data_IF_548622994517
#
_entry.id   IF_548622994517
#
_cell.length_a   1.000
_cell.length_b   1.000
_cell.length_c   1.000
_cell.angle_alpha   90.00
_cell.angle_beta   90.00
_cell.angle_gamma   90.00
#
_symmetry.space_group_name_H-M   'P 1'
#
loop_
_entity.id
_entity.type
_entity.pdbx_description
1 polymer ?
#
# COMPACT_ATOMS: atom_id res chain seq x y z
N UNK A 1 -26.51 -52.02 -33.21
CA UNK A 1 -28.19 -51.27 -33.34
C UNK A 1 -28.57 -51.23 -32.63
N UNK A 2 -29.30 -49.77 -31.75
CA UNK A 2 -29.93 -49.54 -30.29
C UNK A 2 -31.19 -48.78 -30.33
N UNK A 3 -32.45 -49.35 -29.76
CA UNK A 3 -33.69 -48.57 -29.79
C UNK A 3 -32.89 -47.09 -28.41
N UNK A 4 -33.91 -46.35 -28.63
CA UNK A 4 -33.71 -44.89 -28.26
C UNK A 4 -33.52 -45.27 -26.56
N UNK A 5 -33.95 -46.12 -25.98
CA UNK A 5 -34.28 -46.30 -24.64
C UNK A 5 -32.84 -47.23 -24.20
N UNK A 6 -32.12 -48.47 -25.17
CA UNK A 6 -30.82 -48.81 -25.15
C UNK A 6 -29.74 -47.71 -25.10
N UNK A 7 -29.68 -46.95 -25.76
CA UNK A 7 -28.84 -45.51 -26.31
C UNK A 7 -29.22 -44.85 -25.18
N UNK A 8 -30.09 -44.63 -24.52
CA UNK A 8 -30.30 -43.37 -23.16
C UNK A 8 -29.78 -44.28 -22.20
N UNK A 9 -29.64 -45.12 -22.06
CA UNK A 9 -28.79 -45.92 -20.78
C UNK A 9 -26.87 -45.95 -21.28
N UNK A 10 -26.58 -46.33 -22.45
CA UNK A 10 -25.61 -46.61 -22.82
C UNK A 10 -25.02 -45.17 -22.60
N UNK A 11 -25.32 -44.06 -22.74
CA UNK A 11 -24.48 -42.61 -23.19
C UNK A 11 -25.19 -41.64 -21.97
N UNK A 12 -26.00 -41.93 -20.61
CA UNK A 12 -26.25 -41.69 -19.65
C UNK A 12 -27.07 -40.21 -19.94
N UNK A 13 -27.97 -40.25 -20.94
CA UNK A 13 -29.04 -39.01 -21.41
C UNK A 13 -30.15 -39.75 -21.16
N UNK A 14 -31.18 -38.53 -20.83
CA UNK A 14 -32.62 -39.05 -20.87
C UNK A 14 -33.30 -39.32 -22.57
N UNK A 15 -34.39 -39.95 -22.57
CA UNK A 15 -34.96 -40.11 -23.90
C UNK A 15 -35.33 -38.62 -24.31
N UNK A 16 -35.69 -37.84 -23.89
CA UNK A 16 -35.92 -36.41 -24.59
C UNK A 16 -34.65 -35.30 -25.02
N UNK A 17 -33.59 -35.44 -23.99
CA UNK A 17 -32.52 -35.24 -24.37
C UNK A 17 -32.10 -35.72 -25.49
N UNK A 18 -31.99 -37.15 -26.19
CA UNK A 18 -31.73 -37.81 -27.28
C UNK A 18 -32.71 -36.99 -28.72
N UNK A 19 -33.89 -36.92 -28.12
CA UNK A 19 -34.95 -36.40 -29.43
C UNK A 19 -34.58 -34.95 -29.60
N UNK A 20 -33.88 -34.26 -28.31
CA UNK A 20 -33.55 -33.24 -28.51
C UNK A 20 -32.38 -32.86 -29.76
N UNK A 21 -31.34 -33.62 -29.51
CA UNK A 21 -30.27 -34.36 -30.45
C UNK A 21 -30.28 -34.85 -31.78
N UNK A 22 -31.63 -35.34 -31.70
CA UNK A 22 -32.11 -36.04 -32.86
C UNK A 22 -32.96 -34.52 -33.64
N UNK A 23 -33.93 -33.80 -33.40
CA UNK A 23 -34.13 -32.61 -33.84
C UNK A 23 -33.13 -31.82 -34.19
N UNK A 24 -32.12 -31.42 -33.35
CA UNK A 24 -31.06 -30.62 -33.77
C UNK A 24 -29.93 -31.01 -34.77
N UNK A 25 -30.49 -32.40 -35.21
CA UNK A 25 -29.91 -33.12 -36.66
C UNK A 25 -28.16 -33.64 -36.28
N UNK A 26 -27.79 -33.54 -35.34
CA UNK A 26 -26.67 -34.27 -34.20
C UNK A 26 -26.65 -35.81 -34.08
N UNK A 27 -28.07 -36.86 -34.45
CA UNK A 27 -28.14 -37.83 -34.88
C UNK A 27 -28.87 -38.18 -35.63
N UNK A 28 -29.48 -39.34 -36.39
CA UNK A 28 -30.59 -39.85 -36.85
C UNK A 28 -30.67 -40.89 -37.06
N UNK A 29 -31.88 -41.52 -35.97
CA UNK A 29 -32.53 -42.15 -36.36
C UNK A 29 -33.13 -43.09 -37.52
N UNK A 30 -32.90 -44.09 -37.60
CA UNK A 30 -33.52 -45.04 -38.92
C UNK A 30 -34.62 -45.88 -38.07
N UNK A 31 -35.95 -45.24 -39.15
CA UNK A 31 -36.83 -45.98 -38.83
C UNK A 31 -37.14 -47.56 -39.41
N UNK A 32 -37.56 -48.32 -38.94
CA UNK A 32 -37.96 -49.95 -39.05
C UNK A 32 -39.47 -50.06 -39.58
N UNK A 33 -39.72 -50.88 -40.46
CA UNK A 33 -40.65 -51.17 -40.88
C UNK A 33 -42.04 -51.39 -39.81
N UNK A 34 -41.63 -51.45 -38.53
CA UNK A 34 -42.18 -51.91 -37.49
C UNK A 34 -42.96 -50.56 -36.37
N UNK A 35 -42.11 -49.37 -37.40
CA UNK A 35 -42.61 -47.84 -36.19
C UNK A 35 -41.11 -47.85 -35.57
N UNK A 36 -40.46 -48.64 -34.78
CA UNK A 36 -39.38 -47.86 -34.27
C UNK A 36 -38.32 -47.11 -34.75
N UNK A 37 -37.79 -46.43 -33.83
CA UNK A 37 -36.12 -45.83 -34.53
C UNK A 37 -35.37 -46.98 -34.10
N UNK A 38 -34.37 -46.87 -34.49
CA UNK A 38 -32.68 -47.87 -34.13
C UNK A 38 -32.06 -46.50 -34.57
N UNK A 39 -31.03 -46.60 -33.97
CA UNK A 39 -29.73 -46.01 -33.71
C UNK A 39 -28.42 -46.96 -34.61
N UNK A 40 -27.24 -46.39 -34.66
CA UNK A 40 -26.15 -47.34 -35.19
C UNK A 40 -25.13 -46.79 -34.12
N UNK A 41 -24.32 -47.86 -33.89
CA UNK A 41 -23.13 -47.31 -32.97
C UNK A 41 -22.11 -46.48 -33.69
N UNK A 42 -22.10 -45.37 -34.91
CA UNK A 42 -21.78 -44.61 -35.34
C UNK A 42 -22.48 -43.47 -34.57
N UNK A 43 -24.24 -43.23 -34.36
CA UNK A 43 -24.42 -42.63 -33.03
C UNK A 43 -24.16 -42.33 -31.89
N UNK A 44 -23.90 -43.46 -31.09
CA UNK A 44 -23.37 -43.40 -30.09
C UNK A 44 -22.08 -42.91 -29.85
N UNK A 45 -20.76 -43.47 -30.60
CA UNK A 45 -19.97 -42.78 -30.77
C UNK A 45 -19.96 -41.15 -31.10
N UNK A 46 -21.00 -40.32 -31.75
CA UNK A 46 -21.23 -39.53 -32.32
C UNK A 46 -21.58 -38.65 -30.69
N UNK A 47 -22.50 -38.99 -30.16
CA UNK A 47 -23.17 -38.57 -28.88
C UNK A 47 -22.04 -38.35 -27.93
N UNK A 48 -21.17 -39.46 -27.78
CA UNK A 48 -20.37 -39.54 -26.77
C UNK A 48 -18.67 -38.42 -26.84
N UNK A 49 -18.40 -38.06 -28.22
CA UNK A 49 -17.71 -36.81 -28.89
C UNK A 49 -18.73 -36.09 -28.34
N UNK A 50 -19.71 -35.37 -28.64
CA UNK A 50 -20.34 -34.32 -28.52
C UNK A 50 -20.31 -34.11 -26.64
N UNK A 51 -20.56 -35.33 -26.07
CA UNK A 51 -20.66 -35.09 -24.26
C UNK A 51 -19.03 -34.35 -23.75
N UNK A 52 -17.91 -34.68 -24.47
CA UNK A 52 -16.49 -34.62 -24.95
C UNK A 52 -16.55 -33.18 -25.09
N UNK A 53 -17.09 -32.98 -26.28
CA UNK A 53 -17.29 -30.86 -26.57
C UNK A 53 -17.77 -30.09 -25.39
N UNK A 54 -18.87 -30.80 -25.37
CA UNK A 54 -19.53 -30.31 -23.63
C UNK A 54 -18.96 -29.79 -22.66
N UNK A 55 -18.36 -30.96 -22.29
CA UNK A 55 -17.29 -30.54 -20.91
C UNK A 55 -16.36 -29.56 -21.20
N UNK A 56 -15.47 -29.31 -22.43
CA UNK A 56 -15.04 -29.07 -22.62
C UNK A 56 -15.59 -27.20 -23.13
N UNK A 57 -16.80 -27.11 -22.28
CA UNK A 57 -17.69 -26.00 -22.25
C UNK A 57 -18.12 -25.18 -24.18
N UNK A 58 -18.42 -25.94 -24.49
CA UNK A 58 -18.98 -25.92 -25.72
C UNK A 58 -20.76 -26.19 -25.54
N UNK A 59 -21.63 -25.49 -26.52
CA UNK A 59 -22.84 -25.35 -26.51
C UNK A 59 -23.56 -26.51 -27.63
N UNK A 60 -24.40 -27.08 -28.11
CA UNK A 60 -25.07 -27.82 -28.99
C UNK A 60 -24.32 -27.61 -30.21
N UNK A 61 -24.51 -26.37 -30.30
CA UNK A 61 -24.25 -26.02 -31.99
C UNK A 61 -23.25 -25.57 -32.15
N UNK A 62 -22.32 -25.21 -31.40
CA UNK A 62 -20.82 -25.40 -31.65
C UNK A 62 -20.24 -27.00 -31.31
N UNK A 63 -21.07 -28.03 -31.19
CA UNK A 63 -20.92 -29.02 -31.02
C UNK A 63 -20.99 -29.80 -32.63
N UNK A 64 -22.17 -29.53 -32.74
CA UNK A 64 -22.95 -29.96 -34.27
C UNK A 64 -21.63 -29.03 -35.35
N UNK A 65 -21.20 -27.56 -35.18
CA UNK A 65 -20.26 -27.14 -36.22
C UNK A 65 -18.98 -28.07 -35.89
N UNK A 66 -18.81 -28.15 -34.94
CA UNK A 66 -17.40 -29.35 -34.85
C UNK A 66 -17.63 -31.06 -35.34
N UNK A 67 -18.69 -31.36 -35.32
CA UNK A 67 -18.44 -32.44 -36.11
C UNK A 67 -18.91 -32.40 -38.12
N UNK A 68 -19.66 -30.94 -38.21
CA UNK A 68 -20.01 -30.85 -38.97
C UNK A 68 -19.09 -30.17 -40.52
N UNK A 69 -18.26 -29.30 -39.86
CA UNK A 69 -17.34 -28.66 -40.18
C UNK A 69 -15.74 -28.35 -39.51
N UNK A 70 -14.99 -27.89 -40.42
CA UNK A 70 -13.53 -27.48 -39.80
C UNK A 70 -14.01 -27.06 -38.49
N UNK A 71 -13.61 -27.21 -37.68
CA UNK A 71 -13.84 -26.53 -36.40
C UNK A 71 -12.89 -24.97 -36.30
N UNK A 72 -14.01 -24.32 -35.95
CA UNK A 72 -13.32 -22.42 -35.67
C UNK A 72 -12.48 -22.61 -34.66
N UNK A 73 -11.03 -22.38 -35.34
CA UNK A 73 -10.31 -22.10 -34.17
C UNK A 73 -10.63 -20.53 -33.28
N UNK A 74 -11.30 -19.49 -34.41
CA UNK A 74 -11.05 -17.97 -33.44
C UNK A 74 -12.29 -18.73 -32.67
N UNK A 75 -13.10 -19.28 -32.45
CA UNK A 75 -14.18 -18.91 -31.61
C UNK A 75 -13.64 -20.26 -30.40
N UNK A 76 -12.80 -21.31 -30.39
CA UNK A 76 -12.16 -21.85 -29.84
C UNK A 76 -11.13 -20.88 -28.82
N UNK A 77 -10.30 -20.33 -29.52
CA UNK A 77 -9.32 -19.15 -28.65
C UNK A 77 -10.17 -18.58 -27.94
N UNK A 78 -11.30 -17.93 -28.38
CA UNK A 78 -11.96 -17.02 -27.54
C UNK A 78 -12.16 -17.04 -26.63
N UNK A 79 -12.86 -18.73 -26.48
CA UNK A 79 -13.57 -19.70 -25.37
C UNK A 79 -12.35 -20.23 -24.26
N UNK A 80 -10.99 -20.47 -25.21
CA UNK A 80 -9.68 -20.65 -23.98
C UNK A 80 -9.56 -19.11 -23.20
N UNK A 81 -9.31 -18.35 -23.78
CA UNK A 81 -8.86 -17.05 -23.18
C UNK A 81 -9.62 -16.41 -22.21
N UNK A 82 -11.40 -16.72 -22.79
CA UNK A 82 -11.75 -16.15 -21.36
C UNK A 82 -11.83 -18.00 -19.74
N UNK A 83 -12.10 -18.98 -20.50
CA UNK A 83 -11.60 -19.91 -19.35
C UNK A 83 -10.28 -19.27 -18.63
N UNK A 84 -9.15 -19.17 -19.12
CA UNK A 84 -8.05 -18.62 -18.79
C UNK A 84 -8.63 -17.36 -17.46
N UNK A 85 -9.08 -16.70 -17.87
CA UNK A 85 -9.33 -15.53 -17.18
C UNK A 85 -10.32 -16.12 -15.96
N UNK A 86 -11.38 -16.68 -16.08
CA UNK A 86 -12.17 -17.41 -15.26
C UNK A 86 -11.48 -18.37 -14.09
N UNK A 87 -10.28 -18.69 -14.50
CA UNK A 87 -9.18 -19.63 -13.66
C UNK A 87 -8.17 -18.70 -12.94
N UNK A 88 -7.91 -17.71 -13.89
CA UNK A 88 -6.87 -16.60 -12.54
C UNK A 88 -7.92 -16.32 -11.52
N UNK A 89 -8.86 -15.81 -11.99
CA UNK A 89 -10.16 -14.77 -11.22
C UNK A 89 -10.31 -15.87 -9.78
N UNK A 90 -10.59 -17.16 -9.86
CA UNK A 90 -10.39 -18.22 -9.27
C UNK A 90 -9.22 -18.48 -8.21
N UNK A 91 -7.94 -18.41 -8.75
CA UNK A 91 -6.71 -18.72 -8.02
C UNK A 91 -6.90 -17.52 -7.36
N UNK A 92 -6.70 -15.78 -7.75
CA UNK A 92 -6.57 -14.95 -6.72
C UNK A 92 -7.96 -15.03 -5.47
N UNK A 93 -9.45 -15.34 -6.18
CA UNK A 93 -9.94 -15.79 -4.76
C UNK A 93 -9.42 -16.83 -4.19
N UNK A 94 -8.99 -17.85 -4.18
CA UNK A 94 -8.09 -18.60 -3.22
C UNK A 94 -7.42 -18.56 -3.15
N UNK A 95 -6.60 -17.61 -3.48
CA UNK A 95 -5.22 -16.96 -2.43
C UNK A 95 -5.33 -16.34 -1.43
N UNK A 96 -6.21 -15.12 -1.61
CA UNK A 96 -6.85 -14.40 -0.83
C UNK A 96 -7.52 -14.95 0.59
N UNK A 97 -8.21 -16.58 0.53
CA UNK A 97 -8.48 -16.86 1.30
C UNK A 97 -7.73 -17.86 2.17
N UNK A 98 -6.61 -18.29 1.42
CA UNK A 98 -5.97 -19.23 2.05
C UNK A 98 -4.73 -17.92 2.61
N UNK A 99 -4.63 -16.74 2.27
CA UNK A 99 -3.55 -16.30 2.99
C UNK A 99 -4.50 -15.27 4.74
N UNK A 100 -6.00 -15.36 4.13
CA UNK A 100 -6.64 -14.99 5.49
C UNK A 100 -6.98 -15.63 6.57
N UNK A 101 -6.50 -17.28 5.99
CA UNK A 101 -6.74 -18.45 6.90
C UNK A 101 -5.15 -19.00 7.06
N UNK A 102 -4.08 -17.39 7.24
CA UNK A 102 -2.67 -17.82 7.38
C UNK A 102 -1.86 -18.54 6.86
N UNK A 103 -2.24 -19.31 5.53
CA UNK A 103 -1.77 -20.59 4.74
C UNK A 103 -1.24 -19.68 3.46
N UNK A 104 -0.79 -18.40 3.64
CA UNK A 104 0.02 -17.57 2.29
C UNK A 104 -0.17 -15.92 2.73
N UNK A 105 1.13 -15.32 2.45
CA UNK A 105 1.23 -13.64 2.26
C UNK A 105 0.21 -13.11 2.19
N UNK A 106 -0.59 -12.03 2.79
CA UNK A 106 -1.38 -10.81 2.50
C UNK A 106 -1.02 -9.60 1.48
N UNK A 107 0.44 -10.04 1.81
CA UNK A 107 1.00 -8.69 1.08
C UNK A 107 0.18 -7.61 -0.02
N UNK A 108 0.31 -8.97 -1.31
CA UNK A 108 -0.58 -7.85 -2.34
C UNK A 108 -2.12 -7.83 -2.01
N UNK A 109 -2.86 -7.95 -1.11
CA UNK A 109 -3.67 -7.83 -0.80
C UNK A 109 -4.01 -6.49 -0.05
N UNK A 110 -3.20 -6.82 0.50
CA UNK A 110 -3.24 -5.27 1.90
C UNK A 110 -2.47 -4.32 1.28
N UNK A 111 -1.54 -4.31 0.09
CA UNK A 111 -1.76 -2.47 -1.22
C UNK A 111 -2.10 -2.58 -1.80
N UNK A 112 -3.03 -3.63 -2.26
CA UNK A 112 -4.29 -3.30 -3.23
C UNK A 112 -5.58 -2.71 -2.56
N UNK A 113 -5.68 -3.17 -1.65
CA UNK A 113 -6.78 -2.66 -0.23
C UNK A 113 -6.73 -0.77 0.29
N UNK A 114 -5.05 -1.02 0.76
CA UNK A 114 -4.45 0.41 0.95
C UNK A 114 -5.02 1.33 0.18
N UNK A 115 -4.35 1.00 -1.63
CA UNK A 115 -4.84 2.02 -2.46
C UNK A 115 -6.22 2.28 -2.84
N UNK A 116 -7.19 1.19 -2.61
CA UNK A 116 -8.65 1.35 -3.19
C UNK A 116 -9.42 2.22 -1.96
N UNK A 117 -9.05 1.85 -0.82
CA UNK A 117 -9.61 2.18 0.42
C UNK A 117 -9.11 2.09 1.68
N UNK A 118 -7.90 3.24 2.26
CA UNK A 118 -7.12 2.70 2.83
C UNK A 118 -7.52 3.35 4.52
N UNK A 119 -8.59 4.38 4.60
CA UNK A 119 -9.49 4.41 5.49
C UNK A 119 -10.05 3.26 5.94
N UNK A 120 -10.80 2.46 4.90
CA UNK A 120 -11.65 1.39 5.30
C UNK A 120 -10.68 -0.12 5.77
N UNK A 121 -9.35 -0.17 5.46
CA UNK A 121 -8.55 -1.36 6.21
C UNK A 121 -8.19 -0.76 6.90
N UNK A 122 -7.48 0.52 7.11
CA UNK A 122 -6.81 1.23 8.48
C UNK A 122 -8.28 0.48 10.06
N UNK A 123 -9.87 0.65 9.78
CA UNK A 123 -10.82 0.30 10.22
C UNK A 123 -10.35 -1.38 10.60
N UNK A 124 -11.14 -2.02 9.33
CA UNK A 124 -10.87 -3.87 9.11
C UNK A 124 -9.78 -4.01 10.52
N UNK A 125 -8.45 -3.71 9.99
CA UNK A 125 -7.15 -3.39 10.92
C UNK A 125 -7.66 -3.77 12.74
N UNK A 126 -7.69 -2.78 12.61
CA UNK A 126 -8.19 -2.34 14.37
C UNK A 126 -9.42 -3.34 14.75
N UNK A 127 -10.43 -3.79 13.99
CA UNK A 127 -11.67 -4.75 14.40
C UNK A 127 -10.88 -6.16 14.57
N UNK A 128 -9.87 -6.34 13.61
CA UNK A 128 -9.42 -7.64 13.57
C UNK A 128 -8.45 -8.03 15.17
N UNK A 129 -8.19 -6.27 16.44
CA UNK A 129 -7.94 -6.70 17.42
C UNK A 129 -6.54 -6.28 17.45
N UNK A 130 -5.97 -5.45 16.01
CA UNK A 130 -4.75 -4.63 16.20
C UNK A 130 -4.75 -3.40 16.96
N UNK A 131 -3.76 -2.66 17.73
CA UNK A 131 -3.78 -0.80 18.19
C UNK A 131 -3.76 -0.63 16.78
N UNK A 132 -4.26 0.84 16.81
CA UNK A 132 -3.96 1.80 16.01
C UNK A 132 -2.06 1.35 15.41
N UNK A 133 -1.50 1.58 16.53
CA UNK A 133 0.06 1.79 15.94
C UNK A 133 0.58 0.28 15.35
N UNK A 134 -0.15 -0.58 15.37
CA UNK A 134 0.18 -2.30 14.88
C UNK A 134 -0.48 -2.38 13.31
N UNK A 135 -1.78 -1.58 13.19
CA UNK A 135 -2.05 -1.59 12.41
C UNK A 135 -1.37 -0.35 11.23
N UNK A 136 -1.15 0.56 11.75
CA UNK A 136 -0.14 1.60 10.55
C UNK A 136 1.48 0.65 10.74
N UNK A 137 1.95 -0.26 11.29
CA UNK A 137 3.41 -0.69 11.36
C UNK A 137 2.92 -1.61 10.02
N UNK A 138 1.73 -2.49 10.40
CA UNK A 138 1.08 -3.70 9.29
C UNK A 138 1.23 -2.88 7.88
N UNK A 139 -0.01 -2.42 7.73
CA UNK A 139 0.38 -1.60 6.80
C UNK A 139 1.56 -0.48 6.12
N UNK A 140 2.14 0.05 6.79
CA UNK A 140 3.30 0.56 6.11
C UNK A 140 4.88 -0.71 6.49
N UNK A 141 4.94 -0.89 6.80
CA UNK A 141 6.12 -1.73 6.90
C UNK A 141 6.03 -3.11 6.69
N UNK A 142 5.60 -3.77 7.26
CA UNK A 142 5.11 -5.50 7.11
C UNK A 142 4.11 -5.96 5.79
N UNK A 143 3.15 -5.26 5.48
CA UNK A 143 2.56 -5.75 4.18
C UNK A 143 2.03 -6.75 4.59
N UNK A 144 2.43 -7.50 5.44
CA UNK A 144 2.10 -8.95 5.83
C UNK A 144 1.66 -9.57 7.18
N UNK A 145 0.14 -9.46 7.53
CA UNK A 145 -0.35 -9.78 8.72
C UNK A 145 0.82 -11.28 9.21
N UNK A 146 0.44 -12.23 8.18
CA UNK A 146 1.24 -13.72 8.74
C UNK A 146 2.48 -13.91 9.12
N UNK A 147 3.58 -12.92 8.86
CA UNK A 147 4.97 -12.45 8.84
C UNK A 147 5.54 -10.95 9.86
N UNK A 148 4.07 -10.38 10.39
CA UNK A 148 4.41 -9.11 10.79
C UNK A 148 5.01 -8.98 12.09
N UNK A 149 5.16 -10.39 12.99
CA UNK A 149 6.05 -10.12 14.45
C UNK A 149 7.58 -10.78 13.96
N UNK A 150 7.55 -11.51 13.03
CA UNK A 150 9.09 -11.66 12.49
C UNK A 150 9.64 -10.70 12.01
N UNK A 151 8.94 -10.22 11.09
CA UNK A 151 9.09 -8.94 10.20
C UNK A 151 9.39 -7.53 11.22
N UNK A 152 8.30 -7.33 12.48
CA UNK A 152 9.14 -6.37 12.85
C UNK A 152 9.72 -6.95 14.10
N UNK A 153 10.33 -7.83 14.83
CA UNK A 153 11.57 -8.30 15.53
C UNK A 153 12.94 -7.88 14.36
N UNK A 154 12.69 -8.14 13.56
CA UNK A 154 13.76 -7.96 12.27
C UNK A 154 14.08 -6.29 11.84
N UNK A 155 13.18 -5.67 11.73
CA UNK A 155 13.18 -4.42 12.04
C UNK A 155 13.54 -3.74 13.00
N UNK A 156 12.61 -3.96 13.70
CA UNK A 156 13.48 -3.09 15.37
C UNK A 156 15.12 -3.52 15.66
N UNK A 157 15.28 -4.92 15.19
CA UNK A 157 16.89 -5.19 15.56
C UNK A 157 17.61 -4.31 14.65
N UNK A 158 17.33 -4.06 13.05
CA UNK A 158 17.88 -2.93 12.58
C UNK A 158 18.35 -1.75 12.83
N UNK A 159 17.09 -0.62 13.60
CA UNK A 159 17.19 0.08 13.79
C UNK A 159 17.01 0.57 15.20
N UNK A 160 17.21 0.03 16.50
CA UNK A 160 17.55 0.36 17.71
C UNK A 160 18.96 0.43 17.51
N UNK A 161 19.72 0.89 16.83
CA UNK A 161 21.35 0.81 16.71
C UNK A 161 21.43 2.35 16.43
N UNK A 162 20.55 2.90 15.60
CA UNK A 162 20.23 4.36 14.97
C UNK A 162 19.82 5.49 15.64
N UNK A 163 20.82 6.14 15.99
CA UNK A 163 20.57 7.60 16.15
C UNK A 163 19.52 7.94 15.52
N UNK A 164 18.98 8.21 13.90
CA UNK A 164 17.93 8.69 13.31
C UNK A 164 17.18 7.67 12.84
N UNK A 165 15.86 8.43 12.19
CA UNK A 165 14.81 6.85 11.97
C UNK A 165 14.71 7.90 10.60
N UNK A 166 15.02 8.89 10.30
CA UNK A 166 14.95 9.89 8.63
C UNK A 166 15.77 10.34 7.94
N UNK A 167 16.02 10.54 6.94
CA UNK A 167 17.02 11.72 6.49
C UNK A 167 16.98 13.48 7.36
N UNK A 168 17.71 14.12 7.35
CA UNK A 168 17.67 15.18 8.27
C UNK A 168 18.55 15.24 9.01
N UNK A 169 19.00 16.99 9.11
CA UNK A 169 20.32 17.53 9.78
C UNK A 169 19.50 18.75 11.06
N UNK A 170 20.27 18.69 11.99
CA UNK A 170 20.08 19.97 12.53
C UNK A 170 20.52 21.10 11.48
N UNK A 171 21.49 21.25 10.79
CA UNK A 171 21.79 22.83 10.15
C UNK A 171 20.19 22.52 9.13
N UNK A 172 19.61 21.80 8.66
CA UNK A 172 18.39 22.02 8.01
C UNK A 172 17.01 22.13 8.27
N UNK A 173 17.25 21.43 10.07
CA UNK A 173 16.12 22.13 11.07
C UNK A 173 16.38 23.89 11.25
N UNK A 174 17.55 23.94 11.59
CA UNK A 174 17.81 25.64 11.55
C UNK A 174 17.75 25.84 10.50
N UNK A 175 18.33 25.72 9.49
CA UNK A 175 18.07 26.68 8.06
C UNK A 175 16.12 26.95 7.82
N UNK A 176 15.42 26.28 7.75
CA UNK A 176 14.02 26.28 7.98
C UNK A 176 13.60 27.38 9.07
N UNK A 177 13.97 26.93 10.62
CA UNK A 177 13.63 27.78 11.92
C UNK A 177 13.89 29.57 11.48
N UNK A 178 15.47 29.31 10.44
CA UNK A 178 16.01 30.89 10.79
C UNK A 178 15.11 31.77 9.73
N UNK A 179 14.35 31.06 8.67
CA UNK A 179 13.46 31.73 7.58
C UNK A 179 12.36 32.45 8.32
N UNK A 180 11.90 32.13 9.31
CA UNK A 180 10.63 32.21 10.10
C UNK A 180 11.13 34.24 10.38
N UNK A 181 9.71 34.63 9.84
CA UNK A 181 9.71 36.09 10.04
C UNK A 181 9.86 36.25 11.17
N UNK A 182 9.22 36.13 12.61
CA UNK A 182 9.10 35.82 14.01
C UNK A 182 9.58 34.71 14.33
N UNK A 183 10.26 35.18 16.03
CA UNK A 183 10.47 33.79 16.43
C UNK A 183 8.83 33.33 17.17
N UNK A 184 8.88 31.97 17.21
CA UNK A 184 7.75 31.65 17.90
C UNK A 184 7.81 31.53 18.92
N UNK A 185 6.53 31.55 19.90
CA UNK A 185 6.27 31.62 21.15
C UNK A 185 5.26 30.19 21.97
N UNK A 186 4.69 29.26 20.75
CA UNK A 186 4.02 28.32 21.16
C UNK A 186 4.38 27.18 20.38
N UNK A 187 4.88 26.68 20.36
CA UNK A 187 5.44 25.26 19.39
C UNK A 187 4.60 23.82 19.42
N UNK A 188 4.01 23.48 18.61
CA UNK A 188 3.79 22.05 18.37
C UNK A 188 4.60 21.34 17.69
N UNK A 189 5.24 20.42 18.36
CA UNK A 189 5.56 19.57 16.82
C UNK A 189 5.11 18.02 16.93
N UNK A 190 4.72 17.60 16.10
CA UNK A 190 4.27 16.16 15.73
C UNK A 190 5.33 15.68 14.93
N UNK A 191 5.07 13.70 15.92
CA UNK A 191 5.94 13.12 15.43
C UNK A 191 7.65 13.74 15.45
N UNK A 192 7.55 13.80 16.70
CA UNK A 192 8.84 14.58 17.40
C UNK A 192 9.95 12.94 17.49
N UNK A 193 9.28 11.96 17.24
CA UNK A 193 10.21 10.87 17.37
C UNK A 193 11.22 10.90 18.71
N UNK A 194 12.73 10.65 18.70
CA UNK A 194 13.50 11.61 19.50
C UNK A 194 14.03 12.24 19.76
N UNK A 195 13.20 13.74 19.32
CA UNK A 195 13.01 15.03 19.60
C UNK A 195 14.52 15.80 19.34
N UNK A 196 15.54 15.06 17.58
CA UNK A 196 16.51 15.65 16.93
C UNK A 196 15.84 17.44 16.91
N UNK A 197 14.67 17.54 15.93
CA UNK A 197 14.34 18.63 15.81
C UNK A 197 13.71 19.55 16.71
N UNK A 198 13.38 18.83 17.79
CA UNK A 198 13.39 19.63 19.24
C UNK A 198 13.92 20.63 20.03
N UNK A 199 15.30 19.51 20.10
CA UNK A 199 16.18 20.14 20.58
C UNK A 199 16.91 21.62 19.78
N UNK A 200 16.70 21.03 18.64
CA UNK A 200 17.07 22.51 17.76
C UNK A 200 16.13 23.20 17.88
N UNK A 201 14.94 23.34 17.93
CA UNK A 201 13.69 24.20 18.07
C UNK A 201 14.06 24.87 19.66
N UNK A 202 14.09 24.21 20.29
CA UNK A 202 14.52 24.75 22.00
C UNK A 202 15.61 25.38 22.31
N UNK A 203 16.72 24.97 21.86
CA UNK A 203 17.93 25.69 22.14
C UNK A 203 18.29 27.21 20.66
N UNK A 204 17.02 26.75 19.96
CA UNK A 204 17.46 28.21 19.15
C UNK A 204 15.90 29.40 19.47
N UNK A 205 15.09 29.01 20.44
CA UNK A 205 13.68 29.87 20.30
C UNK A 205 13.71 30.00 21.86
N UNK A 206 13.28 30.97 22.44
CA UNK A 206 12.07 31.17 24.18
C UNK A 206 10.86 30.29 24.20
N UNK A 207 10.50 29.82 22.95
CA UNK A 207 9.15 29.33 23.04
C UNK A 207 8.99 28.31 24.01
N UNK A 208 7.89 28.16 24.47
CA UNK A 208 7.33 26.42 25.23
C UNK A 208 7.13 25.73 23.84
N UNK A 209 7.46 24.90 24.18
CA UNK A 209 7.16 23.46 23.48
C UNK A 209 6.60 22.05 23.66
N UNK A 210 5.36 22.15 22.62
CA UNK A 210 4.63 20.87 23.19
C UNK A 210 5.05 19.98 22.09
N UNK A 211 5.25 18.27 22.21
CA UNK A 211 5.84 17.39 21.20
C UNK A 211 4.82 16.06 21.17
N UNK A 212 4.41 15.99 20.35
CA UNK A 212 3.45 14.95 19.82
C UNK A 212 3.95 14.07 19.26
N UNK A 213 4.10 12.54 19.90
CA UNK A 213 4.45 10.97 19.45
C UNK A 213 3.36 10.41 19.79
N UNK A 214 3.21 8.84 19.16
CA UNK A 214 2.52 7.95 19.57
C UNK A 214 3.20 6.71 19.88
N UNK A 215 5.02 6.96 20.47
CA UNK A 215 5.74 6.15 21.05
C UNK A 215 6.04 6.78 22.40
N UNK A 216 5.59 6.31 23.44
CA UNK A 216 5.01 6.54 25.18
C UNK A 216 6.85 6.62 25.88
N UNK A 217 7.64 5.67 25.24
CA UNK A 217 8.84 5.46 25.23
C UNK A 217 9.63 6.67 24.83
N UNK A 218 9.57 6.79 23.89
CA UNK A 218 10.72 7.96 23.03
C UNK A 218 10.23 9.32 23.93
N UNK A 219 8.88 9.60 24.04
CA UNK A 219 8.43 10.89 24.80
C UNK A 219 9.39 10.88 26.13
N UNK A 220 9.22 9.95 27.32
CA UNK A 220 9.61 9.59 28.11
C UNK A 220 11.36 9.86 28.15
N UNK A 221 12.25 9.27 27.57
CA UNK A 221 13.44 9.67 27.31
C UNK A 221 13.38 11.22 26.92
N UNK A 222 12.27 11.55 25.65
CA UNK A 222 13.15 13.04 25.47
C UNK A 222 12.68 14.33 26.78
N UNK A 223 11.83 13.85 27.53
CA UNK A 223 11.35 14.57 28.59
C UNK A 223 12.83 14.73 29.64
N UNK A 224 13.63 13.52 30.09
CA UNK A 224 14.37 13.12 31.13
C UNK A 224 15.46 14.03 30.35
N UNK A 225 15.59 13.70 29.17
CA UNK A 225 17.14 14.44 28.38
C UNK A 225 16.84 16.35 28.98
N UNK A 226 15.47 16.79 28.20
CA UNK A 226 15.33 17.87 28.26
C UNK A 226 15.31 18.57 30.07
N UNK A 227 15.03 17.63 30.90
CA UNK A 227 15.16 17.89 32.51
C UNK A 227 16.18 17.80 32.61
N UNK A 228 17.34 17.32 32.13
CA UNK A 228 19.00 17.14 32.26
C UNK A 228 19.32 18.54 31.61
N UNK A 229 19.24 19.16 30.86
CA UNK A 229 19.55 19.90 29.86
C UNK A 229 19.20 21.21 30.71
N UNK A 230 17.93 21.11 31.73
CA UNK A 230 17.45 22.32 32.47
C UNK A 230 16.39 23.42 31.46
N UNK A 231 15.76 22.67 30.45
CA UNK A 231 14.84 23.17 28.99
C UNK A 231 13.66 22.23 29.72
N UNK A 232 13.23 21.48 30.60
CA UNK A 232 11.90 20.63 30.97
C UNK A 232 11.40 21.47 31.29
N UNK A 233 11.11 22.64 31.97
CA UNK A 233 9.93 23.55 32.20
C UNK A 233 9.28 24.37 31.02
N UNK A 234 10.10 24.03 29.78
CA UNK A 234 9.30 24.27 28.69
C UNK A 234 9.11 23.16 27.41
N UNK A 235 9.29 22.31 28.05
CA UNK A 235 8.70 20.95 27.38
C UNK A 235 7.50 20.43 27.75
N UNK A 236 6.50 20.36 27.22
CA UNK A 236 5.08 19.57 27.16
C UNK A 236 5.56 18.55 26.45
N UNK A 237 4.88 16.82 26.44
CA UNK A 237 4.91 15.81 25.82
C UNK A 237 3.71 15.50 25.84
N UNK A 238 2.97 14.84 24.53
CA UNK A 238 1.73 14.49 24.64
C UNK A 238 1.79 12.84 24.14
N UNK A 239 1.73 12.15 24.69
CA UNK A 239 0.98 10.54 23.44
C UNK A 239 -0.18 10.39 22.65
N UNK A 240 -0.03 10.88 21.87
CA UNK A 240 -1.42 11.33 20.88
C UNK A 240 -1.45 10.39 19.55
N UNK A 241 -2.50 10.45 18.56
CA UNK A 241 -2.35 9.80 17.95
C UNK A 241 -2.22 11.55 17.17
N UNK A 242 -1.32 11.85 16.00
CA UNK A 242 -1.78 12.76 14.96
C UNK A 242 -2.57 13.33 14.12
N UNK A 243 -3.43 12.27 13.87
CA UNK A 243 -5.33 12.59 13.51
C UNK A 243 -6.50 12.91 14.31
N UNK A 244 -5.75 13.16 16.15
CA UNK A 244 -6.76 13.14 16.87
C UNK A 244 -5.76 13.90 17.95
N UNK A 245 -5.50 14.91 17.42
CA UNK A 245 -4.81 16.06 18.89
C UNK A 245 -5.87 16.70 19.41
N UNK A 246 -5.40 16.56 20.59
CA UNK A 246 -5.84 16.82 22.14
C UNK A 246 -6.24 18.61 21.92
N UNK A 247 -5.98 19.23 21.16
CA UNK A 247 -5.87 20.52 21.60
C UNK A 247 -6.56 21.54 21.06
N UNK A 248 -6.93 22.55 21.61
CA UNK A 248 -8.03 23.62 21.05
C UNK A 248 -7.48 24.20 20.00
N UNK A 249 -8.40 25.28 19.13
CA UNK A 249 -8.01 25.81 18.23
C UNK A 249 -7.31 27.27 17.90
N UNK A 250 -6.64 27.38 17.62
CA UNK A 250 -6.03 28.87 17.45
C UNK A 250 -4.48 28.55 19.01
N UNK A 251 -3.85 27.33 19.40
CA UNK A 251 -3.66 27.18 20.58
C UNK A 251 -1.75 27.61 20.31
N UNK A 252 -1.92 27.38 18.74
CA UNK A 252 0.11 27.36 18.49
C UNK A 252 0.65 28.63 17.35
N UNK A 253 1.68 29.53 17.66
CA UNK A 253 2.02 29.85 16.49
C UNK A 253 3.05 30.05 15.52
N UNK A 254 3.35 28.36 16.08
CA UNK A 254 3.95 27.11 15.13
C UNK A 254 3.94 25.95 15.41
N UNK A 255 3.80 25.03 13.99
CA UNK A 255 3.51 23.84 14.19
C UNK A 255 4.65 22.88 13.07
N UNK A 256 5.62 21.74 13.53
CA UNK A 256 6.14 21.49 13.31
C UNK A 256 6.36 20.31 13.03
N UNK A 257 6.32 19.56 11.54
CA UNK A 257 6.72 18.19 11.08
C UNK A 257 7.19 17.98 10.50
N UNK A 258 8.82 16.95 10.77
CA UNK A 258 9.50 16.52 9.96
C UNK A 258 9.84 15.13 9.40
N UNK A 259 9.26 14.72 8.37
CA UNK A 259 9.08 13.47 8.32
C UNK A 259 8.09 12.52 8.87
N UNK A 260 6.72 13.28 9.13
CA UNK A 260 5.88 12.61 9.71
C UNK A 260 4.58 12.49 8.89
N UNK A 261 4.14 14.15 8.69
CA UNK A 261 3.17 14.14 7.92
C UNK A 261 2.56 13.28 6.62
N UNK A 262 3.33 12.82 6.39
CA UNK A 262 2.96 11.52 4.85
C UNK A 262 2.05 10.37 5.97
N UNK A 263 2.36 10.03 6.96
CA UNK A 263 1.91 9.19 7.68
C UNK A 263 0.43 9.09 7.74
N UNK A 264 -0.21 10.27 7.64
CA UNK A 264 -1.74 10.28 7.77
C UNK A 264 -2.29 10.94 6.55
N UNK A 265 -1.31 11.35 5.45
CA UNK A 265 -1.41 12.22 4.41
C UNK A 265 -1.28 13.36 4.28
N UNK A 266 -0.54 14.26 3.52
CA UNK A 266 -0.12 15.23 3.51
C UNK A 266 -1.54 16.48 3.54
N UNK A 267 -2.09 15.94 2.77
CA UNK A 267 -3.99 17.11 2.43
C UNK A 267 -4.16 16.74 3.63
N UNK A 268 -4.57 15.71 4.04
CA UNK A 268 -5.22 15.25 5.56
C UNK A 268 -4.56 16.01 6.55
N UNK A 269 -3.16 16.05 7.08
CA UNK A 269 -2.92 17.08 7.58
C UNK A 269 -2.46 18.56 7.60
N UNK A 270 -2.56 18.99 6.19
CA UNK A 270 -2.51 20.79 6.16
C UNK A 270 -4.54 20.88 6.19
N UNK A 271 -4.98 20.16 6.15
CA UNK A 271 -6.39 20.69 7.12
C UNK A 271 -6.96 20.36 7.90
N UNK A 272 -6.37 19.07 8.41
CA UNK A 272 -6.63 18.62 10.22
C UNK A 272 -5.67 19.92 10.98
N UNK A 273 -4.34 20.17 10.76
CA UNK A 273 -3.71 21.41 11.17
C UNK A 273 -4.04 22.64 11.60
N UNK A 274 -4.12 23.08 10.45
CA UNK A 274 -4.87 24.53 9.78
C UNK A 274 -5.86 25.15 11.14
N UNK A 275 -6.24 24.44 11.94
CA UNK A 275 -7.48 25.34 12.84
C UNK A 275 -6.80 25.15 14.42
N UNK A 276 -5.37 24.52 14.19
CA UNK A 276 -5.00 24.38 15.25
C UNK A 276 -3.70 25.92 15.76
N UNK A 277 -3.54 26.51 14.51
CA UNK A 277 -2.71 27.83 14.15
C UNK A 277 -3.36 28.76 14.61
N UNK A 278 -3.01 29.49 15.26
CA UNK A 278 -3.01 31.23 15.74
C UNK A 278 -3.45 31.72 14.03
N UNK A 279 -3.83 33.31 14.36
CA UNK A 279 -3.71 34.15 13.02
C UNK A 279 -2.31 34.32 12.36
N UNK A 280 -2.02 33.77 11.08
CA UNK A 280 -1.17 33.96 10.54
C UNK A 280 0.23 33.34 11.14
N UNK A 281 -0.54 32.37 12.18
CA UNK A 281 0.70 31.16 12.40
C UNK A 281 1.31 30.51 11.12
N UNK A 282 2.28 29.80 11.63
CA UNK A 282 3.13 29.12 10.34
C UNK A 282 2.79 27.28 10.77
N UNK A 283 3.12 26.61 9.47
CA UNK A 283 3.22 25.28 9.43
C UNK A 283 4.33 25.50 9.05
N UNK A 284 5.38 24.17 9.69
CA UNK A 284 6.25 23.57 8.57
C UNK A 284 6.46 22.24 8.76
N UNK A 285 6.33 21.67 7.82
CA UNK A 285 6.92 20.36 7.09
C UNK A 285 7.59 19.86 5.60
N UNK A 286 8.23 18.37 6.32
CA UNK A 286 8.84 17.86 5.41
C UNK A 286 8.47 17.26 5.17
N UNK A 287 8.38 16.97 3.66
CA UNK A 287 7.76 15.57 2.28
C UNK A 287 8.93 14.99 1.84
N UNK A 288 8.55 13.65 1.50
CA UNK A 288 9.21 13.09 0.62
C UNK A 288 8.75 13.23 -1.04
N UNK A 289 9.30 13.75 -1.79
CA UNK A 289 9.08 14.52 -3.08
C UNK A 289 9.66 13.81 -4.20
N UNK A 290 8.98 13.75 -5.45
CA UNK A 290 9.78 14.27 -6.94
C UNK A 290 9.90 15.47 -7.21
N UNK A 291 11.76 15.61 -7.61
CA UNK A 291 12.36 17.07 -7.70
C UNK A 291 12.53 16.99 -9.17
N UNK A 292 11.81 15.58 -9.96
CA UNK A 292 12.17 15.36 -11.28
C UNK A 292 10.57 15.40 -11.86
N UNK A 293 9.53 15.86 -13.29
CA UNK A 293 8.59 15.28 -13.49
C UNK A 293 8.75 14.53 -14.20
N UNK A 294 10.00 13.38 -14.75
CA UNK A 294 10.77 12.30 -15.51
C UNK A 294 11.56 11.46 -14.57
N UNK A 295 11.18 11.05 -13.19
CA UNK A 295 11.69 10.26 -12.52
C UNK A 295 12.05 8.66 -12.92
N UNK A 296 12.65 7.54 -12.47
CA UNK A 296 12.99 6.39 -13.48
C UNK A 296 12.24 5.87 -12.45
N UNK A 297 11.81 5.02 -13.74
CA UNK A 297 10.63 3.49 -13.95
C UNK A 297 10.70 3.01 -12.41
N UNK A 298 11.87 2.45 -11.84
CA UNK A 298 12.01 1.54 -10.81
C UNK A 298 11.92 2.27 -9.95
N UNK A 299 12.72 3.60 -9.88
CA UNK A 299 12.02 4.41 -8.37
C UNK A 299 10.93 4.84 -7.97
N UNK A 300 10.00 5.19 -9.30
CA UNK A 300 8.24 4.91 -9.24
C UNK A 300 7.65 4.13 -8.65
N UNK A 301 7.96 3.00 -9.10
CA UNK A 301 7.43 1.54 -9.17
C UNK A 301 7.62 0.92 -7.67
N UNK A 302 8.87 1.37 -7.13
CA UNK A 302 9.31 1.42 -5.58
C UNK A 302 8.28 2.19 -4.60
N UNK A 303 8.65 3.25 -4.86
CA UNK A 303 8.21 4.84 -4.10
C UNK A 303 6.05 4.62 -4.33
N UNK A 304 5.56 4.13 -5.25
CA UNK A 304 4.18 4.09 -5.51
C UNK A 304 3.80 3.15 -4.56
N UNK A 305 4.55 1.74 -3.83
CA UNK A 305 4.33 0.45 -2.98
C UNK A 305 4.92 1.21 -1.42
N UNK A 306 5.79 2.58 -1.30
CA UNK A 306 5.87 2.71 -0.04
C UNK A 306 5.66 4.42 0.23
N UNK A 307 4.94 4.76 -0.81
CA UNK A 307 4.35 6.59 -0.47
C UNK A 307 3.72 6.45 -1.75
N UNK A 308 2.40 6.11 -2.10
CA UNK A 308 1.72 6.34 -3.03
C UNK A 308 1.23 7.78 -3.83
N UNK A 309 0.98 8.96 -2.10
CA UNK A 309 0.93 9.76 -2.58
C UNK A 309 2.66 10.93 -2.64
N UNK A 310 3.23 10.69 -3.20
CA UNK A 310 4.89 11.16 -3.38
C UNK A 310 4.19 12.14 -4.18
N UNK A 311 4.22 13.53 -4.50
CA UNK A 311 4.17 14.55 -5.66
C UNK A 311 4.79 14.90 -5.98
N UNK A 312 5.31 15.90 -6.98
CA UNK A 312 6.28 17.01 -7.53
C UNK A 312 6.24 18.19 -6.23
N UNK A 313 7.17 18.67 -6.41
CA UNK A 313 7.25 20.23 -5.64
C UNK A 313 6.15 21.14 -6.00
N UNK A 314 5.77 21.52 -7.00
CA UNK A 314 4.88 22.06 -8.04
C UNK A 314 3.62 22.01 -7.81
N UNK A 315 3.26 20.14 -7.63
CA UNK A 315 2.17 19.54 -7.16
C UNK A 315 1.46 20.01 -5.88
N UNK A 316 2.91 20.17 -4.91
CA UNK A 316 2.64 19.69 -3.44
C UNK A 316 2.25 21.41 -2.92
N UNK A 317 2.93 22.33 -3.35
CA UNK A 317 2.67 23.89 -3.58
C UNK A 317 1.18 23.94 -4.15
N UNK A 318 0.74 23.45 -4.78
CA UNK A 318 -0.54 23.57 -5.23
C UNK A 318 -1.52 23.53 -4.36
N UNK A 319 -1.32 22.13 -3.88
CA UNK A 319 -2.18 21.60 -3.05
C UNK A 319 -2.42 22.30 -1.26
N UNK A 320 -1.17 23.23 -0.99
CA UNK A 320 -0.99 23.66 0.02
C UNK A 320 -1.56 25.05 0.08
N UNK A 321 -0.94 26.12 -1.47
CA UNK A 321 -2.11 26.64 -1.55
C UNK A 321 -3.68 26.55 -1.54
N UNK A 322 -3.97 25.60 -2.60
CA UNK A 322 -5.80 24.75 -1.56
C UNK A 322 -6.16 24.87 -0.75
N UNK A 323 -5.22 24.69 0.14
CA UNK A 323 -5.75 23.90 1.46
C UNK A 323 -5.68 25.46 2.70
N UNK A 324 -5.48 27.00 1.74
CA UNK A 324 -5.53 28.21 2.57
C UNK A 324 -3.90 28.36 3.60
N UNK A 325 -3.07 27.67 2.98
CA UNK A 325 -1.43 28.82 3.00
C UNK A 325 -0.91 29.15 1.86
N UNK A 326 0.21 29.93 2.69
CA UNK A 326 1.23 30.80 1.13
C UNK A 326 2.03 29.93 1.51
N UNK A 327 2.84 29.46 0.83
CA UNK A 327 4.10 29.01 0.82
C UNK A 327 5.44 30.48 0.79
N UNK A 328 6.08 30.58 1.90
CA UNK A 328 7.22 31.45 2.36
C UNK A 328 8.32 30.94 1.88
N UNK A 329 8.43 29.67 2.44
CA UNK A 329 9.73 29.28 1.98
C UNK A 329 9.65 28.10 1.16
N UNK A 330 10.67 27.54 0.30
CA UNK A 330 10.81 25.84 0.24
C UNK A 330 12.31 25.71 -0.12
N UNK A 331 12.71 24.53 0.36
CA UNK A 331 14.18 23.93 0.26
C UNK A 331 14.22 22.16 0.23
N UNK A 332 15.10 21.72 -0.37
CA UNK A 332 15.20 20.53 -0.78
C UNK A 332 16.50 20.39 0.08
N UNK A 333 16.51 19.04 0.76
CA UNK A 333 17.45 18.65 2.03
C UNK A 333 18.63 18.42 1.11
N UNK A 334 19.79 18.63 2.18
CA UNK A 334 21.41 18.38 0.99
C UNK A 334 21.46 16.87 1.34
N UNK A 335 22.74 16.64 0.30
CA UNK A 335 22.78 14.57 0.56
C UNK A 335 23.60 14.78 1.78
N UNK A 336 24.22 15.68 2.69
CA UNK A 336 24.79 14.92 3.52
C UNK A 336 23.48 14.75 4.73
N UNK A 337 22.45 15.45 4.42
CA UNK A 337 21.05 15.05 5.46
C UNK A 337 20.52 13.49 5.26
N UNK A 338 20.80 13.49 4.05
CA UNK A 338 20.93 11.99 3.83
C UNK A 338 21.47 11.16 4.18
N UNK A 339 22.82 11.06 3.56
CA UNK A 339 23.93 10.67 3.59
C UNK A 339 23.80 10.07 5.96
N UNK A 340 23.74 10.80 6.32
CA UNK A 340 23.09 11.24 7.74
C UNK A 340 23.16 9.79 8.29
N UNK A 341 22.08 9.39 7.70
CA UNK A 341 20.79 8.45 7.77
C UNK A 341 21.19 7.21 7.07
N UNK A 342 21.33 7.25 5.90
CA UNK A 342 21.47 5.79 4.89
C UNK A 342 23.01 5.39 5.04
N UNK A 343 24.03 5.85 5.75
CA UNK A 343 25.32 5.68 6.01
C UNK A 343 25.29 4.52 6.66
N UNK A 344 24.98 5.17 8.23
CA UNK A 344 24.39 4.01 9.22
C UNK A 344 23.81 3.20 9.10
N UNK A 345 22.65 3.31 8.49
CA UNK A 345 21.58 2.16 7.88
C UNK A 345 22.02 1.21 7.26
N UNK A 346 23.03 1.60 6.29
CA UNK A 346 23.73 -0.01 5.42
C UNK A 346 24.34 -0.23 5.70
N UNK A 347 25.74 -0.01 6.91
CA UNK A 347 26.65 -0.19 7.89
C UNK A 347 25.50 -1.29 8.41
N UNK A 348 25.16 -1.01 9.48
CA UNK A 348 24.02 -1.80 10.09
C UNK A 348 23.38 -2.86 9.17
N UNK A 349 22.87 -2.74 7.89
CA UNK A 349 22.41 -4.03 7.10
C UNK A 349 23.39 -4.62 6.89
N UNK A 350 24.75 -4.18 6.55
CA UNK A 350 25.67 -4.89 6.01
C UNK A 350 26.68 -5.87 7.65
N UNK A 351 26.14 -5.39 8.26
CA UNK A 351 26.81 -5.98 9.61
C UNK A 351 25.37 -7.38 10.12
N UNK A 352 24.41 -7.09 9.98
CA UNK A 352 23.44 -8.43 9.98
C UNK A 352 23.05 -9.33 9.05
N UNK A 353 23.75 -8.78 8.04
CA UNK A 353 23.41 -9.83 6.46
C UNK A 353 23.81 -11.01 6.81
N UNK A 354 24.68 -11.58 7.63
CA UNK A 354 25.12 -13.07 7.29
C UNK A 354 24.16 -13.57 8.56
N UNK A 355 23.64 -13.08 9.88
CA UNK A 355 23.28 -13.56 10.80
C UNK A 355 21.71 -13.53 10.31
N UNK A 356 21.15 -12.36 9.43
CA UNK A 356 19.89 -12.28 9.01
C UNK A 356 19.18 -12.48 7.31
N UNK A 357 20.23 -13.15 6.68
CA UNK A 357 20.26 -13.64 5.36
C UNK A 357 18.46 -14.06 4.83
N UNK A 358 18.02 -14.17 5.32
CA UNK A 358 16.49 -14.76 4.90
C UNK A 358 15.11 -14.26 5.35
N UNK A 359 16.09 -13.05 6.06
CA UNK A 359 15.05 -11.76 6.37
C UNK A 359 14.24 -11.12 5.43
N UNK A 360 12.93 -11.23 5.13
CA UNK A 360 12.37 -9.78 4.53
C UNK A 360 12.77 -8.56 5.03
N UNK A 361 13.15 -8.00 6.07
CA UNK A 361 13.25 -6.59 6.44
C UNK A 361 14.59 -6.62 6.18
N UNK A 362 15.51 -7.00 5.84
CA UNK A 362 17.00 -6.92 5.65
C UNK A 362 16.34 -6.91 3.95
N UNK A 363 16.10 -7.64 3.27
CA UNK A 363 16.05 -7.27 1.74
C UNK A 363 14.70 -5.88 1.05
N UNK A 364 13.77 -5.69 1.99
CA UNK A 364 13.09 -4.88 1.88
C UNK A 364 14.03 -3.41 2.54
N UNK A 365 15.13 -3.10 3.41
CA UNK A 365 15.80 -2.02 3.49
C UNK A 365 16.73 -2.09 2.68
N UNK A 366 17.45 -3.05 2.30
CA UNK A 366 18.64 -3.18 1.29
C UNK A 366 18.31 -2.55 -0.18
N UNK A 367 17.04 -3.23 -0.26
CA UNK A 367 16.27 -2.24 -1.58
C UNK A 367 16.09 -1.07 -1.56
N UNK A 368 15.68 -0.33 -0.63
CA UNK A 368 15.52 0.74 -0.24
C UNK A 368 17.03 1.75 -0.36
N UNK A 369 17.98 1.07 0.43
CA UNK A 369 19.27 1.93 0.30
C UNK A 369 19.40 2.00 -1.39
N UNK A 370 19.56 1.13 -1.94
CA UNK A 370 19.48 0.33 -3.33
C UNK A 370 19.13 2.32 -4.13
N UNK A 371 17.81 2.19 -3.74
CA UNK A 371 16.93 3.37 -4.30
C UNK A 371 17.54 4.70 -4.31
N UNK A 372 17.45 4.49 -2.78
CA UNK A 372 18.21 5.73 -2.72
C UNK A 372 19.88 6.19 -3.11
N UNK A 373 20.64 5.53 -3.34
CA UNK A 373 22.21 5.33 -3.73
C UNK A 373 21.99 5.41 -5.27
N UNK A 374 20.97 4.99 -6.24
CA UNK A 374 20.88 5.37 -7.34
C UNK A 374 20.10 6.12 -7.85
N UNK A 375 19.30 6.61 -7.68
CA UNK A 375 18.18 8.18 -7.72
C UNK A 375 18.11 9.08 -6.88
N UNK A 376 18.87 9.46 -6.00
CA UNK A 376 18.77 10.44 -4.78
C UNK A 376 19.17 11.58 -5.84
N UNK A 377 18.23 12.60 -5.66
CA UNK A 377 18.15 13.81 -6.95
C UNK A 377 17.58 14.07 -7.68
N UNK A 378 16.35 12.63 -8.30
CA UNK A 378 15.66 12.61 -9.01
C UNK A 378 14.24 12.75 -8.29
N UNK A 379 14.50 12.41 -6.31
CA UNK A 379 13.51 12.26 -5.16
C UNK A 379 14.27 13.06 -4.22
N UNK A 380 13.53 13.24 -3.31
CA UNK A 380 14.11 14.11 -2.49
C UNK A 380 13.17 14.41 -0.99
N UNK A 381 13.83 14.70 0.32
CA UNK A 381 12.82 15.54 1.51
C UNK A 381 13.05 17.00 0.93
N UNK A 382 12.06 17.77 1.13
CA UNK A 382 11.45 18.93 0.43
C UNK A 382 10.87 19.46 2.17
N UNK A 383 11.74 20.66 2.41
CA UNK A 383 11.18 21.30 3.59
C UNK A 383 10.05 22.68 2.99
N UNK A 384 8.91 22.76 3.55
CA UNK A 384 8.14 23.47 3.05
C UNK A 384 7.88 24.91 4.43
N UNK A 385 7.69 25.79 4.58
CA UNK A 385 7.70 26.75 5.23
C UNK A 385 6.28 27.73 4.96
N UNK A 386 5.02 27.30 5.46
CA UNK A 386 4.22 27.75 5.16
C UNK A 386 3.08 28.67 6.13
N UNK A 387 3.04 30.03 5.93
CA UNK A 387 1.58 30.73 6.52
C UNK A 387 0.29 30.41 6.27
N UNK A 388 -0.11 30.32 7.58
CA UNK A 388 -1.99 30.16 7.21
C UNK A 388 -2.39 31.58 7.02
N UNK A 389 -3.11 31.52 5.53
CA UNK A 389 -4.00 32.65 4.88
C UNK A 389 -5.62 32.23 5.72
N UNK A 390 -5.97 33.36 6.17
CA UNK A 390 -7.59 33.33 6.39
C UNK A 390 -7.49 34.56 7.72
#
# INVERSE_FOLDING_TARGET
MYRISELAVKVGLSRTALLYYENQGLIKGQRQDNGYRIYSDYDLQRIRLIQKLQAGGLSLKECKACLEAKVDRKLLASRLLKLDAEINSKQQSRELLAAMLGEGTLRTWHESVDTLAPDVHLDWLMKQGFSEKEALRLKWLSKDMNEHEQYMTDFMKIFEALERWAPGSESETLKALSSLSKSPKAILEIGCGKGLATKVLANNTVASITTVDNEESALTSLKERFEADGLGSRLDTVCASMTELPFNEASFDLIWAEGSAYIMGVTKALSQWWPLLDDKGILMISDLVWLTDTPNEEAVEFWKNQYPDMQTVAVRVKQMETAGYEVINSFTLSRQAWQSYYEPLRLRVEALQPEMQDSQAIKDISKEIDIYSNYLGQFGYQMFTLRKCG
#
